data_IF_203918862725
#
_entry.id   IF_203918862725
#
_cell.length_a   1.000
_cell.length_b   1.000
_cell.length_c   1.000
_cell.angle_alpha   90.00
_cell.angle_beta   90.00
_cell.angle_gamma   90.00
#
_symmetry.space_group_name_H-M   'P 1'
#
loop_
_entity.id
_entity.type
_entity.pdbx_description
1 polymer ?
#
# COMPACT_ATOMS: atom_id res chain seq x y z
N UNK A 1 -31.08 -31.03 35.47
CA UNK A 1 -30.50 -31.95 36.18
C UNK A 1 -29.44 -32.75 35.90
N UNK A 2 -28.19 -32.63 36.07
CA UNK A 2 -27.15 -33.23 36.62
C UNK A 2 -26.08 -32.18 36.63
N UNK A 3 -25.21 -32.27 37.95
CA UNK A 3 -24.11 -31.81 38.55
C UNK A 3 -23.24 -32.38 38.42
N UNK A 4 -22.19 -32.19 37.61
CA UNK A 4 -20.58 -32.98 37.93
C UNK A 4 -19.76 -32.13 38.07
N UNK A 5 -19.17 -31.39 39.05
CA UNK A 5 -17.96 -31.23 40.17
C UNK A 5 -16.52 -31.03 39.80
N UNK A 6 -16.54 -30.40 40.43
CA UNK A 6 -15.14 -29.08 40.61
C UNK A 6 -14.44 -30.31 41.36
N UNK A 7 -12.85 -30.29 40.99
CA UNK A 7 -11.55 -30.89 41.89
C UNK A 7 -10.57 -30.19 41.89
N UNK A 8 -10.45 -29.80 42.81
CA UNK A 8 -8.86 -28.96 43.33
C UNK A 8 -8.10 -29.89 43.27
N UNK A 9 -6.76 -29.53 42.74
CA UNK A 9 -5.45 -30.18 42.92
C UNK A 9 -4.39 -28.77 43.70
N UNK A 10 -3.84 -29.13 44.44
CA UNK A 10 -3.18 -27.65 45.36
C UNK A 10 -1.82 -28.24 45.39
N UNK A 11 -0.99 -27.11 45.64
CA UNK A 11 0.56 -26.66 45.19
C UNK A 11 1.64 -27.68 45.69
N UNK A 12 2.73 -27.42 45.36
CA UNK A 12 4.00 -28.33 46.24
C UNK A 12 5.65 -26.95 45.63
N UNK A 13 5.02 -26.63 46.66
CA UNK A 13 7.09 -25.73 46.99
C UNK A 13 7.93 -26.27 47.16
N UNK A 14 9.20 -25.66 46.96
CA UNK A 14 10.42 -26.18 47.29
C UNK A 14 11.39 -24.96 46.88
N UNK A 15 11.64 -24.49 48.04
CA UNK A 15 12.54 -23.73 48.82
C UNK A 15 14.19 -24.52 48.47
N UNK A 16 15.51 -23.61 47.87
CA UNK A 16 16.34 -23.85 48.47
C UNK A 16 17.83 -22.92 48.52
N UNK A 17 17.63 -22.21 49.27
CA UNK A 17 19.03 -21.48 50.26
C UNK A 17 19.78 -21.73 49.74
N UNK A 18 20.73 -20.58 49.55
CA UNK A 18 21.88 -20.39 49.97
C UNK A 18 23.67 -20.04 50.47
N UNK A 19 24.57 -19.85 49.84
CA UNK A 19 25.66 -19.99 50.95
C UNK A 19 26.34 -18.85 50.25
N UNK A 20 26.65 -18.15 51.28
CA UNK A 20 27.79 -16.91 51.18
C UNK A 20 29.10 -17.77 51.85
N UNK A 21 30.42 -17.29 51.12
CA UNK A 21 31.40 -17.43 51.85
C UNK A 21 32.25 -15.81 51.67
N UNK A 22 32.14 -15.06 52.92
CA UNK A 22 33.54 -14.13 53.22
C UNK A 22 34.77 -15.11 53.72
N UNK A 23 35.93 -13.93 53.17
CA UNK A 23 37.36 -14.11 53.89
C UNK A 23 37.43 -12.97 53.50
N UNK A 24 38.05 -12.24 54.59
CA UNK A 24 38.77 -11.24 54.87
C UNK A 24 40.31 -11.35 55.73
N UNK A 25 40.64 -10.24 55.04
CA UNK A 25 42.39 -9.36 56.02
C UNK A 25 43.55 -9.93 55.34
N UNK A 26 44.41 -8.91 55.17
CA UNK A 26 46.06 -7.93 55.05
C UNK A 26 46.15 -7.31 54.66
N UNK A 27 46.74 -6.55 55.34
CA UNK A 27 47.21 -4.69 55.44
C UNK A 27 48.44 -5.28 54.88
N UNK A 28 48.94 -3.49 54.38
CA UNK A 28 50.41 -3.03 54.13
C UNK A 28 50.39 -1.93 53.49
N UNK A 29 50.38 -0.92 53.98
CA UNK A 29 51.15 0.35 53.51
C UNK A 29 52.20 0.96 52.88
N UNK A 30 52.42 1.28 52.03
CA UNK A 30 53.34 2.15 51.55
C UNK A 30 53.07 3.14 50.02
N UNK A 31 53.13 4.51 50.77
CA UNK A 31 53.56 5.34 49.70
C UNK A 31 53.99 5.51 47.83
N UNK A 32 52.79 7.07 47.77
CA UNK A 32 53.05 7.39 46.41
C UNK A 32 54.68 7.51 45.71
N UNK A 33 54.73 7.90 44.53
CA UNK A 33 54.33 8.67 43.28
C UNK A 33 53.63 8.70 42.07
N UNK A 34 52.42 9.52 41.83
CA UNK A 34 51.89 9.54 40.75
C UNK A 34 52.80 9.59 39.30
N UNK A 35 52.34 9.25 37.82
CA UNK A 35 52.96 9.47 36.83
C UNK A 35 51.07 9.67 35.89
N UNK A 36 51.44 11.19 35.50
CA UNK A 36 50.65 11.47 34.22
C UNK A 36 49.33 10.53 33.84
N UNK A 37 48.45 11.15 33.77
CA UNK A 37 47.16 10.70 32.90
C UNK A 37 47.66 10.67 31.43
N UNK A 38 47.47 10.00 30.73
CA UNK A 38 47.14 9.50 29.67
C UNK A 38 45.68 9.74 29.39
N UNK A 39 44.91 9.94 28.92
CA UNK A 39 43.63 9.75 28.25
C UNK A 39 43.72 8.72 27.42
N UNK A 40 43.17 7.71 27.50
CA UNK A 40 42.73 6.83 26.36
C UNK A 40 41.79 7.52 25.64
N UNK A 41 41.91 8.57 24.63
CA UNK A 41 40.98 8.72 23.55
C UNK A 41 40.10 7.40 22.86
N UNK A 42 38.73 7.45 23.50
CA UNK A 42 37.92 6.49 23.33
C UNK A 42 37.80 6.63 21.77
N UNK A 43 38.22 5.55 21.01
CA UNK A 43 37.69 5.89 19.44
C UNK A 43 36.05 5.25 19.87
N UNK A 44 35.41 6.21 20.42
CA UNK A 44 34.17 5.51 19.79
C UNK A 44 33.92 4.71 18.31
N UNK A 45 33.54 4.01 18.06
CA UNK A 45 33.06 3.13 16.91
C UNK A 45 31.79 3.53 16.95
N UNK A 46 31.48 4.75 15.99
CA UNK A 46 30.39 5.01 15.71
C UNK A 46 29.05 4.18 14.74
N UNK A 47 28.76 3.37 16.20
CA UNK A 47 27.74 2.11 14.73
C UNK A 47 26.95 3.14 13.73
N UNK A 48 27.03 2.16 12.64
CA UNK A 48 26.28 2.76 11.43
C UNK A 48 24.64 2.69 12.66
N UNK A 49 24.01 4.18 11.84
CA UNK A 49 22.60 4.11 12.55
C UNK A 49 21.85 2.76 12.37
N UNK A 50 21.06 2.28 12.94
CA UNK A 50 19.86 0.93 12.34
C UNK A 50 18.58 1.73 12.46
N UNK A 51 17.89 1.35 11.51
CA UNK A 51 16.09 1.74 11.45
C UNK A 51 15.71 0.18 11.37
N UNK A 52 14.41 0.05 11.67
CA UNK A 52 13.60 -0.90 11.42
C UNK A 52 12.08 -0.42 10.98
N UNK A 53 11.53 -0.63 9.82
CA UNK A 53 10.76 -0.75 8.83
C UNK A 53 9.87 -1.99 8.97
N UNK A 54 8.08 -1.67 8.92
CA UNK A 54 7.03 -2.55 9.02
C UNK A 54 6.70 -2.00 7.82
N UNK A 55 6.44 -2.83 6.08
CA UNK A 55 5.79 -2.47 5.21
C UNK A 55 4.87 -3.32 5.11
N UNK A 56 3.43 -2.83 4.87
CA UNK A 56 2.45 -3.92 5.20
C UNK A 56 1.02 -3.42 4.50
N UNK A 57 0.94 -4.14 3.47
CA UNK A 57 0.47 -4.26 2.02
C UNK A 57 -1.08 -4.93 2.77
N UNK A 58 -2.29 -4.26 2.13
CA UNK A 58 -3.81 -4.29 2.63
C UNK A 58 -3.75 -5.96 2.40
N UNK A 59 -3.22 -6.58 0.81
CA UNK A 59 -3.47 -8.17 0.47
C UNK A 59 -2.61 -8.13 -0.41
N UNK A 60 -2.70 -8.72 -0.94
CA UNK A 60 -1.65 -9.32 -2.18
C UNK A 60 -2.30 -9.88 -3.64
N UNK A 61 -1.89 -8.39 -4.59
CA UNK A 61 -1.98 -8.39 -5.65
C UNK A 61 -1.02 -7.45 -6.51
N UNK A 62 -0.62 -7.81 -8.13
CA UNK A 62 0.27 -7.10 -8.81
C UNK A 62 0.81 -5.78 -8.21
N UNK A 63 -0.18 -5.05 -8.32
CA UNK A 63 -0.06 -2.98 -8.04
C UNK A 63 0.25 -3.11 -6.65
N UNK A 64 -0.26 -3.55 -5.47
CA UNK A 64 0.35 -3.48 -4.20
C UNK A 64 2.23 -4.31 -3.43
N UNK A 65 2.62 -5.40 -4.55
CA UNK A 65 3.47 -6.15 -4.74
C UNK A 65 4.06 -5.29 -5.51
N UNK A 66 4.37 -4.55 -6.12
CA UNK A 66 5.04 -3.36 -7.04
C UNK A 66 5.48 -2.62 -6.16
N UNK A 67 4.30 -1.90 -5.77
CA UNK A 67 4.81 -0.96 -4.97
C UNK A 67 5.39 -1.00 -3.05
N UNK A 68 5.46 -2.71 -2.75
CA UNK A 68 6.77 -3.38 -1.76
C UNK A 68 7.77 -3.44 -2.12
N UNK A 69 7.61 -3.92 -3.49
CA UNK A 69 9.03 -4.19 -4.23
C UNK A 69 10.05 -2.93 -4.14
N UNK A 70 9.21 -1.67 -4.98
CA UNK A 70 9.77 -0.91 -5.11
C UNK A 70 10.26 0.05 -3.68
N UNK A 71 9.23 0.10 -2.54
CA UNK A 71 9.89 0.83 -1.56
C UNK A 71 11.36 0.06 -0.88
N UNK A 72 11.14 -1.36 -0.90
CA UNK A 72 11.94 -2.53 -0.20
C UNK A 72 13.58 -2.10 -0.91
N UNK A 73 13.13 -1.95 -2.33
CA UNK A 73 14.41 -2.06 -3.43
C UNK A 73 15.26 -0.20 -2.73
N UNK A 74 14.33 0.72 -3.01
CA UNK A 74 14.94 1.87 -2.11
C UNK A 74 15.05 1.82 -0.98
N UNK A 75 14.89 1.25 0.06
CA UNK A 75 15.23 1.40 1.55
C UNK A 75 16.34 0.53 1.50
N UNK A 76 17.06 0.03 0.53
CA UNK A 76 17.92 -0.87 -0.13
C UNK A 76 19.20 0.09 -0.44
N UNK A 77 19.25 0.60 -1.62
CA UNK A 77 19.66 1.63 -1.83
C UNK A 77 20.18 2.93 -0.82
N UNK A 78 19.36 3.48 0.22
CA UNK A 78 19.20 4.62 0.96
C UNK A 78 20.18 3.54 1.76
N UNK A 79 20.15 2.54 2.65
CA UNK A 79 21.04 1.76 3.64
C UNK A 79 22.13 2.15 2.34
N UNK A 80 22.35 1.92 1.47
CA UNK A 80 23.76 1.38 0.96
C UNK A 80 24.32 2.96 0.47
N UNK A 81 23.68 3.81 0.36
CA UNK A 81 24.07 5.45 -0.08
C UNK A 81 24.86 5.95 1.39
N UNK A 82 23.61 5.87 2.42
CA UNK A 82 23.85 6.85 3.74
C UNK A 82 24.68 5.92 4.86
N UNK A 83 25.00 4.72 4.43
CA UNK A 83 26.11 3.71 5.36
C UNK A 83 25.58 3.28 6.61
N UNK A 84 23.90 3.34 6.49
CA UNK A 84 22.97 2.81 7.41
C UNK A 84 22.97 1.49 7.33
N UNK A 85 22.05 0.63 8.37
CA UNK A 85 21.30 -0.72 8.52
C UNK A 85 19.67 -0.15 8.08
N UNK A 86 19.28 -0.46 7.79
CA UNK A 86 17.49 -0.29 7.62
C UNK A 86 17.03 -1.95 7.21
N UNK A 87 16.21 -2.52 8.55
CA UNK A 87 15.78 -3.62 8.20
C UNK A 87 14.35 -3.21 8.27
N UNK A 88 13.42 -4.33 7.26
CA UNK A 88 12.22 -4.30 6.58
C UNK A 88 11.99 -5.64 6.69
N UNK A 89 10.26 -5.46 7.37
CA UNK A 89 9.65 -6.72 7.13
C UNK A 89 8.69 -6.83 6.05
N UNK A 90 7.81 -7.32 5.31
CA UNK A 90 6.95 -6.64 4.60
C UNK A 90 5.90 -8.19 5.16
N UNK A 91 4.48 -7.49 5.07
CA UNK A 91 3.44 -8.09 5.65
C UNK A 91 2.33 -7.71 4.44
N UNK A 92 1.06 -8.71 4.74
CA UNK A 92 -0.09 -8.79 4.01
C UNK A 92 -1.56 -9.24 5.19
N UNK A 93 -1.76 -7.72 4.74
CA UNK A 93 -3.22 -8.25 5.51
C UNK A 93 -4.50 -8.99 5.20
N UNK A 94 -3.53 -9.80 3.99
CA UNK A 94 -4.75 -10.46 3.61
C UNK A 94 -6.76 -9.97 2.92
N UNK A 95 -6.34 -8.85 3.23
CA UNK A 95 -8.08 -7.76 3.28
C UNK A 95 -8.62 -8.12 4.18
N UNK A 96 -8.20 -8.40 5.63
CA UNK A 96 -8.64 -8.40 6.57
C UNK A 96 -8.31 -7.62 7.66
N UNK A 97 -9.25 -6.57 8.29
CA UNK A 97 -9.16 -5.72 9.08
C UNK A 97 -8.58 -6.01 10.56
N UNK A 98 -9.25 -7.58 10.80
CA UNK A 98 -8.12 -7.78 12.52
C UNK A 98 -7.09 -8.82 11.72
N UNK A 99 -6.32 -8.76 10.90
CA UNK A 99 -5.24 -9.51 10.49
C UNK A 99 -4.64 -8.17 10.32
N UNK A 100 -4.46 -6.60 9.80
CA UNK A 100 -4.17 -5.71 9.69
C UNK A 100 -3.93 -5.05 11.01
N UNK A 101 -4.59 -5.18 11.75
CA UNK A 101 -4.82 -4.72 13.44
C UNK A 101 -3.42 -5.78 13.70
N UNK A 102 -3.40 -7.05 13.89
CA UNK A 102 -2.52 -7.61 14.51
C UNK A 102 -0.82 -7.23 14.02
N UNK A 103 -1.02 -7.11 12.70
CA UNK A 103 0.15 -6.95 12.53
C UNK A 103 0.96 -5.54 12.98
N UNK A 104 0.17 -4.12 12.97
CA UNK A 104 0.47 -3.08 13.47
C UNK A 104 0.15 -3.34 15.00
N UNK A 105 -0.36 -3.88 15.79
CA UNK A 105 0.00 -3.82 17.20
C UNK A 105 1.42 -4.71 17.60
N UNK A 106 1.41 -5.60 16.72
CA UNK A 106 3.39 -6.09 16.65
C UNK A 106 4.29 -5.01 16.03
N UNK A 107 3.70 -4.40 14.87
CA UNK A 107 5.26 -3.46 14.58
C UNK A 107 5.22 -2.70 16.00
N UNK A 108 4.40 -2.33 16.62
CA UNK A 108 4.56 -0.89 17.32
C UNK A 108 4.95 -2.01 18.43
N UNK A 109 5.10 -2.81 19.27
CA UNK A 109 5.46 -3.44 20.30
C UNK A 109 6.76 -4.16 19.74
N UNK A 110 7.48 -4.28 18.62
CA UNK A 110 8.52 -4.63 17.88
C UNK A 110 9.48 -3.83 18.09
N UNK A 111 8.74 -2.08 18.13
CA UNK A 111 9.63 -0.83 18.20
C UNK A 111 9.72 -0.95 16.68
N UNK A 112 9.54 -0.66 16.29
CA UNK A 112 9.60 0.12 14.33
C UNK A 112 9.87 1.31 14.86
N UNK A 113 10.90 2.04 13.44
CA UNK A 113 11.15 3.31 13.26
C UNK A 113 10.10 3.88 12.89
N UNK A 114 9.51 3.46 11.33
CA UNK A 114 8.80 3.85 10.95
C UNK A 114 7.54 2.74 10.71
N UNK A 115 6.30 3.17 9.97
CA UNK A 115 5.90 1.95 9.22
C UNK A 115 5.28 2.67 8.20
N UNK A 116 5.09 1.54 6.80
CA UNK A 116 4.65 1.89 5.27
C UNK A 116 3.24 1.24 4.94
N UNK A 117 2.40 1.89 5.43
CA UNK A 117 1.49 1.26 4.86
C UNK A 117 0.62 1.03 3.10
N UNK A 118 0.51 0.17 2.97
CA UNK A 118 0.58 0.46 0.88
C UNK A 118 -1.34 0.06 1.11
N UNK A 119 -1.97 0.72 0.27
CA UNK A 119 -3.86 0.92 0.30
C UNK A 119 -4.27 1.28 1.51
N UNK A 120 -5.24 2.05 1.23
CA UNK A 120 -6.23 3.15 2.62
C UNK A 120 -6.58 2.10 3.66
N UNK A 121 -7.29 0.70 3.43
CA UNK A 121 -7.22 0.34 4.23
C UNK A 121 -6.13 0.46 5.69
N UNK A 122 -5.54 -0.33 4.80
CA UNK A 122 -4.23 -0.60 5.89
C UNK A 122 -3.30 0.69 6.40
N UNK A 123 -3.51 1.32 5.54
CA UNK A 123 -2.82 3.26 6.49
C UNK A 123 -3.97 3.58 7.39
N UNK A 124 -5.37 3.56 7.09
CA UNK A 124 -6.60 3.65 8.53
C UNK A 124 -5.88 2.90 9.73
N UNK A 125 -5.90 1.65 9.17
CA UNK A 125 -5.60 1.10 10.21
C UNK A 125 -4.14 1.16 11.04
N UNK A 126 -2.97 1.22 10.62
CA UNK A 126 -1.42 1.24 10.80
C UNK A 126 -1.53 3.08 11.96
N UNK A 127 -2.74 3.77 11.07
CA UNK A 127 -2.34 5.23 12.40
C UNK A 127 -2.72 4.96 13.11
N UNK A 128 -3.86 4.03 13.00
CA UNK A 128 -4.72 4.34 14.82
C UNK A 128 -4.08 3.04 15.34
N UNK A 129 -3.09 2.00 15.07
CA UNK A 129 -2.29 1.92 15.58
C UNK A 129 -0.80 2.47 16.62
N UNK A 130 -0.56 3.58 15.62
CA UNK A 130 0.32 4.27 16.21
C UNK A 130 -0.22 5.31 17.15
N UNK A 131 -1.23 5.72 17.57
CA UNK A 131 -1.74 6.78 17.97
C UNK A 131 -0.73 7.05 19.01
N UNK A 132 -0.73 6.56 19.93
CA UNK A 132 -0.35 6.09 21.39
C UNK A 132 1.11 6.12 21.58
N UNK A 133 1.69 5.31 20.55
CA UNK A 133 3.68 5.65 20.42
C UNK A 133 3.92 7.47 19.33
N UNK A 134 3.09 7.33 18.41
CA UNK A 134 3.40 8.53 17.42
C UNK A 134 4.45 7.98 16.48
N UNK A 135 4.24 6.76 16.47
CA UNK A 135 5.47 6.45 15.06
C UNK A 135 4.73 6.88 14.21
N UNK A 136 6.14 7.07 13.39
CA UNK A 136 5.48 7.66 12.20
C UNK A 136 5.15 6.60 10.85
N UNK A 137 4.27 7.16 10.38
CA UNK A 137 2.86 5.98 9.31
C UNK A 137 2.87 6.83 8.07
N UNK A 138 3.83 6.43 7.29
CA UNK A 138 4.08 7.28 5.80
C UNK A 138 3.49 6.35 4.68
N UNK A 139 2.46 6.24 4.24
CA UNK A 139 1.53 6.25 3.46
C UNK A 139 1.81 5.50 2.21
N UNK A 140 1.71 4.70 1.10
CA UNK A 140 1.91 4.28 -0.16
C UNK A 140 0.07 4.50 -0.90
N UNK A 141 0.59 5.52 -1.55
CA UNK A 141 -1.01 4.98 -2.87
C UNK A 141 -2.25 5.35 -2.00
N UNK A 142 -2.88 6.58 -0.95
CA UNK A 142 -3.70 6.70 -0.67
C UNK A 142 -4.74 8.14 -2.08
N UNK A 143 -5.21 7.18 -2.78
CA UNK A 143 -5.83 8.06 -3.33
C UNK A 143 -6.37 9.75 -2.92
N UNK A 144 -7.04 9.54 -1.85
CA UNK A 144 -8.13 10.75 -1.62
C UNK A 144 -7.52 10.25 0.25
N UNK A 145 -6.48 11.29 0.57
CA UNK A 145 -6.04 11.27 1.75
C UNK A 145 -7.10 11.77 2.99
N UNK A 146 -7.31 12.87 2.35
CA UNK A 146 -8.49 13.29 3.18
C UNK A 146 -10.04 12.69 3.56
N UNK A 147 -10.59 12.33 2.53
CA UNK A 147 -11.72 11.23 2.41
C UNK A 147 -11.55 10.08 3.66
N UNK A 148 -9.85 9.73 3.39
CA UNK A 148 -9.43 8.58 4.24
C UNK A 148 -9.40 8.92 5.54
N UNK A 149 -9.21 10.34 6.00
CA UNK A 149 -9.43 11.18 7.37
C UNK A 149 -7.72 10.32 7.83
N UNK A 150 -6.73 10.86 6.77
CA UNK A 150 -5.54 10.65 6.78
C UNK A 150 -4.72 11.60 6.67
N UNK A 151 -5.49 12.62 6.97
CA UNK A 151 -4.67 14.41 6.57
C UNK A 151 -4.97 15.33 8.25
N UNK A 152 -4.33 15.69 8.67
CA UNK A 152 -3.62 16.48 10.01
C UNK A 152 -3.23 15.98 10.81
N UNK A 153 -2.79 14.85 11.17
CA UNK A 153 -2.45 13.74 11.88
C UNK A 153 -0.90 13.85 12.12
N UNK A 154 -0.45 14.56 13.24
CA UNK A 154 1.00 15.15 13.15
C UNK A 154 2.28 14.36 12.80
N UNK A 155 1.88 12.38 13.01
CA UNK A 155 2.79 11.25 12.72
C UNK A 155 2.31 10.67 11.39
N UNK A 156 1.05 11.14 10.81
CA UNK A 156 0.69 10.14 9.21
C UNK A 156 1.18 11.56 8.23
N UNK A 157 1.99 10.73 7.20
CA UNK A 157 1.80 11.40 5.63
C UNK A 157 2.01 10.51 4.67
N UNK A 158 2.41 10.48 3.42
CA UNK A 158 2.50 9.34 2.58
C UNK A 158 2.63 10.17 0.86
N UNK A 159 2.32 9.38 0.31
CA UNK A 159 1.93 9.45 -1.44
C UNK A 159 1.14 8.87 -1.87
N UNK A 160 0.14 10.21 -2.53
CA UNK A 160 -0.96 10.01 -3.29
C UNK A 160 -1.11 9.41 -4.94
N UNK A 161 -1.32 8.46 -5.11
CA UNK A 161 -2.26 8.35 -6.27
C UNK A 161 -3.33 8.57 -7.31
N UNK A 162 -4.25 9.89 -6.76
CA UNK A 162 -5.49 10.18 -7.38
C UNK A 162 -5.32 10.32 -8.38
N UNK A 163 -6.76 10.16 -9.17
CA UNK A 163 -7.16 9.82 -10.26
C UNK A 163 -7.33 10.87 -10.48
N UNK A 164 -7.03 11.06 -12.11
CA UNK A 164 -7.26 12.06 -12.99
C UNK A 164 -8.93 11.00 -13.60
N UNK A 165 -10.10 10.83 -13.00
CA UNK A 165 -11.35 10.43 -13.49
C UNK A 165 -11.75 10.97 -15.23
N UNK A 166 -11.72 12.35 -14.85
CA UNK A 166 -12.00 13.31 -15.96
C UNK A 166 -11.37 12.49 -17.56
N UNK A 167 -10.24 12.38 -17.19
CA UNK A 167 -9.15 12.24 -18.20
C UNK A 167 -9.29 10.65 -18.98
N UNK A 168 -9.41 9.77 -17.99
CA UNK A 168 -9.97 8.02 -18.50
C UNK A 168 -11.08 8.08 -18.96
N UNK A 169 -11.68 8.82 -18.87
CA UNK A 169 -13.21 9.18 -19.26
C UNK A 169 -13.37 9.67 -20.74
N UNK A 170 -12.73 10.75 -20.67
CA UNK A 170 -12.08 11.30 -22.10
C UNK A 170 -11.52 10.86 -22.97
N UNK A 171 -10.20 9.60 -22.38
CA UNK A 171 -9.42 8.64 -23.28
C UNK A 171 -10.74 8.01 -24.28
N UNK A 172 -11.74 6.58 -23.49
CA UNK A 172 -13.11 6.61 -23.88
C UNK A 172 -13.68 6.78 -24.34
N UNK A 173 -14.09 8.05 -24.05
CA UNK A 173 -15.27 8.79 -25.21
C UNK A 173 -14.33 9.05 -26.22
N UNK A 174 -12.71 9.27 -26.63
CA UNK A 174 -11.97 10.15 -27.58
C UNK A 174 -11.92 8.69 -28.35
N UNK A 175 -11.86 6.98 -27.79
CA UNK A 175 -11.42 6.01 -28.69
C UNK A 175 -12.82 5.52 -29.32
N UNK A 176 -13.86 5.79 -28.53
CA UNK A 176 -15.40 5.71 -29.18
C UNK A 176 -16.50 6.61 -28.88
N UNK A 177 -16.65 7.52 -29.60
CA UNK A 177 -17.21 9.12 -29.39
C UNK A 177 -18.97 8.27 -29.69
N UNK A 178 -19.37 7.04 -29.74
CA UNK A 178 -21.08 6.40 -29.95
C UNK A 178 -20.98 6.07 -28.35
N UNK A 179 -20.12 6.06 -27.47
CA UNK A 179 -20.62 5.37 -26.29
C UNK A 179 -22.01 5.69 -25.81
N UNK A 180 -22.89 4.88 -25.50
CA UNK A 180 -23.81 5.18 -25.30
C UNK A 180 -24.74 4.31 -23.40
N UNK A 181 -23.65 3.63 -23.17
CA UNK A 181 -23.81 3.10 -21.45
C UNK A 181 -22.31 2.78 -21.50
N UNK A 182 -21.82 2.75 -19.80
CA UNK A 182 -20.54 2.64 -19.52
C UNK A 182 -21.22 1.89 -18.21
N UNK A 183 -20.52 0.69 -18.16
CA UNK A 183 -20.40 -0.30 -16.72
C UNK A 183 -19.33 0.19 -15.49
N UNK A 184 -19.87 0.41 -14.22
CA UNK A 184 -18.90 1.04 -13.29
C UNK A 184 -18.77 -0.42 -12.97
N UNK A 185 -17.68 -0.79 -12.55
CA UNK A 185 -16.81 -2.14 -11.60
C UNK A 185 -16.62 -1.60 -10.51
N UNK A 186 -16.39 -1.85 -9.36
CA UNK A 186 -16.06 -1.53 -7.89
C UNK A 186 -16.36 -2.15 -6.42
N UNK A 187 -15.90 -2.34 -5.71
CA UNK A 187 -16.28 -2.52 -4.49
C UNK A 187 -16.45 -1.50 -3.47
N UNK A 188 -17.58 -1.54 -2.80
CA UNK A 188 -18.18 -0.64 -1.80
C UNK A 188 -17.27 -1.20 -0.64
N UNK A 189 -16.55 -1.94 -0.20
CA UNK A 189 -15.67 -2.29 0.74
C UNK A 189 -14.35 -1.22 0.63
N UNK A 190 -14.35 -0.63 -0.79
CA UNK A 190 -13.11 0.28 -0.96
C UNK A 190 -13.10 1.40 -0.32
N UNK A 191 -12.82 2.13 0.55
CA UNK A 191 -12.94 3.38 0.26
C UNK A 191 -12.37 4.82 -0.79
N UNK A 192 -11.35 4.03 -0.87
CA UNK A 192 -10.84 4.46 -2.53
C UNK A 192 -11.51 4.59 -3.39
N UNK A 193 -12.27 3.57 -3.58
CA UNK A 193 -13.15 3.84 -5.27
C UNK A 193 -14.66 4.91 -4.84
N UNK A 194 -14.92 5.49 -3.63
CA UNK A 194 -15.85 6.33 -3.58
C UNK A 194 -15.50 7.20 -4.15
N UNK A 195 -14.55 8.26 -4.29
CA UNK A 195 -14.81 9.44 -5.24
C UNK A 195 -14.28 9.44 -6.27
N UNK A 196 -13.60 8.56 -7.04
CA UNK A 196 -13.76 8.36 -8.40
C UNK A 196 -14.80 7.63 -9.42
N UNK A 197 -15.48 6.47 -8.41
CA UNK A 197 -16.97 6.37 -8.85
C UNK A 197 -17.90 7.78 -8.96
N UNK A 198 -17.94 8.71 -7.95
CA UNK A 198 -18.55 9.57 -7.57
C UNK A 198 -18.75 10.66 -9.10
N UNK A 199 -17.13 10.93 -9.12
CA UNK A 199 -17.06 11.41 -10.49
C UNK A 199 -17.62 11.25 -11.87
N UNK A 200 -17.29 9.65 -11.86
CA UNK A 200 -17.22 9.02 -13.16
C UNK A 200 -18.75 9.33 -13.44
N UNK A 201 -19.74 8.80 -11.95
CA UNK A 201 -21.47 9.22 -12.52
C UNK A 201 -21.85 10.87 -12.78
N UNK A 202 -21.14 11.59 -11.72
CA UNK A 202 -21.46 13.03 -12.03
C UNK A 202 -20.56 13.11 -13.93
N UNK A 203 -19.28 13.04 -14.31
CA UNK A 203 -19.01 12.89 -15.66
C UNK A 203 -20.01 12.54 -16.57
N UNK A 204 -20.44 11.45 -16.33
CA UNK A 204 -21.37 10.38 -17.65
C UNK A 204 -22.63 11.42 -17.76
N UNK A 205 -23.41 11.97 -16.71
CA UNK A 205 -24.55 12.48 -16.73
C UNK A 205 -24.43 13.87 -17.12
N UNK A 206 -23.48 14.46 -16.91
CA UNK A 206 -23.39 15.90 -17.88
C UNK A 206 -23.17 15.76 -19.31
N UNK A 207 -22.51 14.40 -19.49
CA UNK A 207 -22.68 13.72 -21.37
C UNK A 207 -23.54 13.22 -21.42
N UNK A 208 -24.78 13.33 -20.76
CA UNK A 208 -25.79 12.11 -20.87
C UNK A 208 -25.64 10.89 -21.18
N UNK A 209 -24.67 10.43 -20.94
CA UNK A 209 -24.13 8.47 -21.15
C UNK A 209 -25.12 8.50 -19.78
N UNK A 210 -25.72 7.06 -20.91
CA UNK A 210 -26.05 6.18 -19.42
C UNK A 210 -24.96 5.27 -18.12
N UNK A 211 -25.38 4.79 -17.34
CA UNK A 211 -24.10 3.96 -16.73
C UNK A 211 -24.82 2.78 -15.91
N UNK A 212 -24.43 1.50 -15.47
CA UNK A 212 -25.09 0.90 -14.61
C UNK A 212 -23.98 0.18 -13.72
N UNK A 213 -24.29 0.04 -12.83
CA UNK A 213 -23.61 -0.30 -11.36
C UNK A 213 -23.33 -1.63 -11.16
N UNK A 214 -21.59 -2.21 -10.92
CA UNK A 214 -22.20 -3.31 -10.62
C UNK A 214 -20.93 -3.75 -9.89
N UNK A 215 -21.12 -3.95 -7.96
CA UNK A 215 -20.59 -4.05 -6.93
C UNK A 215 -20.03 -5.71 -6.66
N UNK A 216 -18.68 -5.96 -6.33
CA UNK A 216 -18.22 -6.68 -5.56
C UNK A 216 -17.24 -6.58 -4.21
N UNK A 217 -17.55 -7.77 -3.92
CA UNK A 217 -16.74 -7.79 -2.36
C UNK A 217 -15.64 -8.96 -2.21
N UNK A 218 -16.10 -9.88 -3.54
CA UNK A 218 -14.71 -11.20 -3.75
C UNK A 218 -14.64 -11.72 -4.95
N UNK A 219 -13.72 -12.28 -5.23
CA UNK A 219 -13.14 -12.43 -6.69
C UNK A 219 -14.64 -13.28 -7.22
N UNK A 220 -15.25 -14.27 -6.92
CA UNK A 220 -16.45 -14.85 -7.16
C UNK A 220 -17.65 -14.08 -7.44
N UNK A 221 -17.99 -12.90 -6.57
CA UNK A 221 -18.90 -11.94 -7.08
C UNK A 221 -17.99 -10.42 -8.11
N UNK A 222 -16.56 -10.32 -8.35
CA UNK A 222 -16.40 -9.82 -9.18
C UNK A 222 -16.65 -10.33 -10.67
N UNK A 223 -16.40 -12.12 -10.77
CA UNK A 223 -16.95 -12.51 -11.76
C UNK A 223 -18.44 -11.82 -12.28
N UNK A 224 -19.15 -12.61 -11.55
CA UNK A 224 -20.59 -12.14 -11.48
C UNK A 224 -20.90 -10.64 -12.12
N UNK A 225 -20.39 -10.11 -11.11
CA UNK A 225 -20.56 -8.73 -11.66
C UNK A 225 -19.79 -8.09 -13.41
N UNK A 226 -18.59 -8.62 -13.07
CA UNK A 226 -18.40 -8.39 -15.00
C UNK A 226 -19.31 -9.31 -16.10
N UNK A 227 -20.08 -10.38 -16.01
CA UNK A 227 -21.31 -11.24 -16.47
C UNK A 227 -22.39 -10.34 -16.63
N UNK A 228 -22.87 -9.80 -15.26
CA UNK A 228 -23.93 -9.06 -15.23
C UNK A 228 -23.89 -7.74 -16.46
N UNK A 229 -22.54 -6.96 -16.27
CA UNK A 229 -22.40 -5.84 -17.34
C UNK A 229 -22.18 -6.24 -18.96
N UNK A 230 -21.66 -7.43 -19.05
CA UNK A 230 -21.74 -8.03 -20.27
C UNK A 230 -23.06 -8.24 -20.72
N UNK A 231 -23.95 -9.03 -20.25
CA UNK A 231 -25.27 -9.33 -20.72
C UNK A 231 -26.20 -8.13 -20.12
N UNK A 232 -25.77 -7.03 -19.79
CA UNK A 232 -26.68 -5.76 -19.99
C UNK A 232 -26.40 -4.77 -20.98
N UNK A 233 -24.82 -5.12 -21.72
CA UNK A 233 -24.61 -4.48 -23.43
C UNK A 233 -24.50 -2.98 -22.80
N UNK A 234 -22.94 -3.04 -21.97
CA UNK A 234 -22.44 -1.86 -21.95
C UNK A 234 -21.14 -1.59 -22.95
N UNK A 235 -21.31 -0.57 -23.09
CA UNK A 235 -20.09 -0.20 -24.72
C UNK A 235 -18.60 -0.47 -24.28
N UNK A 236 -18.69 -0.04 -22.56
CA UNK A 236 -17.50 0.28 -22.23
C UNK A 236 -17.36 0.16 -20.42
N UNK A 237 -16.11 -0.59 -19.84
CA UNK A 237 -16.50 -0.54 -18.24
C UNK A 237 -14.96 0.40 -17.78
N UNK A 238 -15.39 0.91 -16.66
CA UNK A 238 -14.75 1.80 -15.91
C UNK A 238 -14.38 0.97 -13.85
N UNK A 239 -13.16 0.94 -14.27
CA UNK A 239 -12.69 0.80 -12.50
C UNK A 239 -11.54 1.76 -11.95
N UNK A 240 -12.16 2.20 -10.92
CA UNK A 240 -11.14 3.00 -10.64
C UNK A 240 -9.66 2.13 -9.87
N UNK A 241 -8.88 2.57 -8.62
CA UNK A 241 -7.85 2.24 -8.19
C UNK A 241 -8.30 0.74 -7.30
N UNK A 242 -9.09 0.10 -7.45
CA UNK A 242 -10.37 -0.94 -7.01
C UNK A 242 -9.08 -2.28 -6.11
N UNK A 243 -8.57 -2.41 -5.06
CA UNK A 243 -7.60 -3.51 -4.95
C UNK A 243 -8.71 -5.06 -4.99
N UNK A 244 -10.31 -4.83 -4.84
CA UNK A 244 -10.65 -6.50 -4.92
C UNK A 244 -10.80 -6.33 -6.67
N UNK A 245 -11.41 -5.62 -7.19
CA UNK A 245 -11.30 -5.75 -8.78
C UNK A 245 -9.94 -6.40 -8.86
N UNK A 246 -8.98 -5.28 -9.12
CA UNK A 246 -7.21 -5.58 -9.10
C UNK A 246 -7.52 -7.44 -9.06
N UNK A 247 -7.43 -7.73 -8.02
CA UNK A 247 -6.94 -9.26 -7.56
C UNK A 247 -7.73 -9.74 -8.45
N UNK A 248 -9.01 -9.66 -8.97
CA UNK A 248 -9.94 -10.74 -9.94
C UNK A 248 -9.62 -10.38 -11.46
N UNK A 249 -8.71 -9.20 -11.83
CA UNK A 249 -8.47 -9.05 -13.05
C UNK A 249 -8.11 -10.08 -14.19
N UNK A 250 -7.33 -10.63 -13.90
CA UNK A 250 -6.65 -12.11 -14.71
C UNK A 250 -8.24 -13.07 -14.84
N UNK A 251 -8.89 -12.93 -14.51
CA UNK A 251 -10.12 -13.92 -14.44
C UNK A 251 -11.24 -13.73 -15.31
N UNK A 252 -11.47 -12.15 -15.28
CA UNK A 252 -12.60 -11.20 -16.33
C UNK A 252 -11.99 -10.53 -17.72
N UNK A 253 -10.74 -10.67 -17.71
CA UNK A 253 -10.38 -9.65 -18.84
C UNK A 253 -10.81 -10.31 -20.12
N UNK A 254 -10.35 -11.66 -20.32
CA UNK A 254 -10.62 -12.20 -21.96
C UNK A 254 -12.20 -12.30 -21.81
N UNK A 255 -13.35 -12.19 -20.76
CA UNK A 255 -14.58 -12.22 -21.18
C UNK A 255 -14.88 -10.87 -21.79
N UNK A 256 -14.72 -9.98 -21.47
CA UNK A 256 -14.43 -8.88 -21.79
C UNK A 256 -14.10 -8.04 -23.12
N UNK A 257 -12.51 -8.50 -23.08
CA UNK A 257 -12.46 -8.58 -24.79
C UNK A 257 -13.24 -9.82 -25.83
N UNK A 258 -14.07 -10.90 -25.10
CA UNK A 258 -15.22 -11.50 -25.92
C UNK A 258 -16.25 -11.31 -26.17
N UNK A 259 -16.45 -10.24 -25.71
CA UNK A 259 -18.21 -9.47 -25.66
C UNK A 259 -17.77 -8.04 -26.08
N UNK A 260 -16.43 -7.44 -26.96
CA UNK A 260 -16.09 -6.43 -27.39
C UNK A 260 -15.98 -5.02 -26.74
N UNK A 261 -15.79 -5.45 -25.00
CA UNK A 261 -15.73 -4.99 -24.48
C UNK A 261 -14.49 -3.77 -23.91
N UNK A 262 -14.36 -2.75 -24.01
CA UNK A 262 -12.81 -2.18 -23.58
C UNK A 262 -13.17 -1.89 -22.25
N UNK A 263 -12.05 -2.23 -20.97
CA UNK A 263 -12.20 -2.04 -19.82
C UNK A 263 -10.75 -1.22 -19.08
N UNK A 264 -11.29 0.03 -19.08
CA UNK A 264 -10.84 1.75 -18.52
C UNK A 264 -10.52 1.08 -17.55
N UNK A 265 -9.41 1.31 -16.50
CA UNK A 265 -9.29 1.24 -15.02
C UNK A 265 -8.42 1.87 -14.43
N UNK A 266 -8.23 2.52 -12.91
CA UNK A 266 -7.26 3.67 -12.42
C UNK A 266 -5.69 3.07 -12.25
N UNK A 267 -5.05 1.71 -12.88
CA UNK A 267 -3.74 1.65 -12.28
C UNK A 267 -3.61 1.41 -14.30
N UNK A 268 -2.25 0.86 -13.93
CA UNK A 268 -1.65 0.44 -15.57
C UNK A 268 -0.85 -1.19 -14.77
N UNK A 269 -1.40 -1.32 -13.47
CA UNK A 269 -0.96 -3.21 -12.95
C UNK A 269 -2.30 -3.42 -13.42
N UNK A 270 -3.43 -2.94 -14.29
CA UNK A 270 -4.84 -3.60 -14.43
C UNK A 270 -4.46 -3.97 -15.82
N UNK A 271 -3.78 -2.69 -16.48
CA UNK A 271 -3.50 -3.10 -17.81
C UNK A 271 -2.84 -4.15 -18.55
N UNK A 272 -1.55 -4.01 -16.81
CA UNK A 272 -0.62 -5.33 -17.36
C UNK A 272 -1.09 -6.99 -17.09
N UNK A 273 -2.62 -6.47 -15.98
CA UNK A 273 -3.68 -8.17 -16.07
C UNK A 273 -4.19 -8.56 -17.11
N UNK A 274 -4.49 -6.97 -18.36
CA UNK A 274 -5.47 -7.76 -19.20
C UNK A 274 -6.48 -6.57 -19.25
N UNK A 275 -6.72 -5.37 -18.81
CA UNK A 275 -7.66 -4.68 -18.81
C UNK A 275 -6.77 -3.83 -20.44
N UNK A 276 -7.78 -2.83 -20.89
CA UNK A 276 -7.50 -2.06 -21.81
C UNK A 276 -6.27 -1.38 -21.82
N UNK A 277 -6.91 -0.02 -21.36
CA UNK A 277 -6.37 1.00 -21.31
C UNK A 277 -6.04 1.97 -19.31
N UNK A 278 -5.55 2.72 -19.24
CA UNK A 278 -4.87 3.63 -17.97
C UNK A 278 -5.15 4.69 -18.36
N UNK A 279 -4.84 5.72 -17.36
CA UNK A 279 -4.13 6.86 -17.28
C UNK A 279 -3.86 7.24 -15.87
N UNK A 280 -2.80 7.15 -15.47
CA UNK A 280 -2.18 6.76 -13.86
C UNK A 280 -1.22 7.65 -13.60
N UNK A 281 -0.24 6.82 -12.12
CA UNK A 281 0.74 7.29 -11.71
C UNK A 281 1.80 5.69 -11.89
N UNK A 282 3.18 5.94 -11.65
CA UNK A 282 4.05 4.85 -11.95
C UNK A 282 4.29 4.28 -10.66
N UNK A 283 3.87 3.21 -10.11
CA UNK A 283 3.63 2.50 -8.37
C UNK A 283 5.09 2.65 -7.93
N UNK A 284 6.28 1.96 -8.77
CA UNK A 284 7.76 1.99 -8.77
C UNK A 284 8.32 3.46 -8.41
N UNK A 285 8.06 4.38 -9.05
CA UNK A 285 8.77 5.95 -8.94
C UNK A 285 7.97 6.02 -7.32
N UNK A 286 6.57 5.62 -7.50
CA UNK A 286 5.92 6.15 -5.99
C UNK A 286 6.19 5.10 -5.03
N UNK A 287 6.38 3.96 -4.74
CA UNK A 287 7.10 3.38 -4.05
C UNK A 287 8.52 3.62 -3.50
N UNK A 288 9.21 4.23 -4.46
CA UNK A 288 10.81 4.80 -4.25
C UNK A 288 10.56 5.90 -3.34
N UNK A 289 9.91 7.08 -4.07
CA UNK A 289 9.28 8.34 -2.96
C UNK A 289 9.02 8.07 -1.74
N UNK A 290 7.86 6.88 -1.75
CA UNK A 290 7.24 7.09 0.01
C UNK A 290 8.59 6.13 1.09
N UNK A 291 9.62 5.58 0.33
CA UNK A 291 10.65 4.66 1.49
C UNK A 291 11.40 6.38 1.36
N UNK A 292 11.85 7.07 0.70
CA UNK A 292 12.82 8.47 0.70
C UNK A 292 11.80 9.37 1.85
N UNK A 293 10.20 9.34 1.92
CA UNK A 293 9.96 10.00 2.58
C UNK A 293 9.70 9.18 4.32
N UNK A 294 9.33 7.55 4.24
CA UNK A 294 10.06 7.16 5.81
C UNK A 294 11.34 7.23 6.04
N UNK A 295 12.21 7.30 5.42
CA UNK A 295 13.56 7.84 5.46
C UNK A 295 13.67 8.68 6.29
N UNK A 296 13.50 10.03 5.29
CA UNK A 296 13.34 11.28 5.98
C UNK A 296 12.26 11.86 7.46
N UNK A 297 11.27 10.86 7.42
CA UNK A 297 10.41 10.50 8.55
C UNK A 297 11.15 9.98 10.34
N UNK A 298 12.04 9.01 9.89
CA UNK A 298 13.00 8.45 10.67
C UNK A 298 13.85 8.81 11.30
N UNK A 299 15.01 10.18 9.91
CA UNK A 299 16.09 10.91 10.38
C UNK A 299 15.68 12.10 10.83
N UNK A 300 15.04 13.15 10.50
CA UNK A 300 14.36 14.12 10.44
C UNK A 300 13.20 13.95 11.64
N UNK A 301 12.67 13.71 11.99
CA UNK A 301 11.22 13.63 12.14
C UNK A 301 10.42 14.35 11.13
N UNK A 302 8.76 14.32 12.04
CA UNK A 302 7.67 14.15 11.00
C UNK A 302 7.56 15.87 10.93
N UNK A 303 8.02 16.72 12.12
CA UNK A 303 8.27 18.40 11.35
C UNK A 303 8.04 19.05 10.16
N UNK A 304 7.39 19.71 9.71
CA UNK A 304 7.14 20.13 8.25
C UNK A 304 7.39 19.50 7.07
N UNK A 305 7.03 17.83 7.24
CA UNK A 305 6.64 17.39 6.31
C UNK A 305 4.84 17.78 5.88
N UNK A 306 4.79 17.85 4.75
CA UNK A 306 3.41 17.82 3.68
C UNK A 306 2.66 16.95 4.46
N UNK A 307 1.12 16.50 4.49
CA UNK A 307 0.32 15.49 4.86
C UNK A 307 0.17 14.47 3.59
N UNK A 308 0.31 15.42 2.12
CA UNK A 308 0.57 14.58 1.46
C UNK A 308 1.08 15.15 0.04
N UNK A 309 2.28 13.91 -0.51
CA UNK A 309 2.78 13.96 -1.35
C UNK A 309 2.26 13.62 -2.38
N UNK A 310 1.82 14.45 -3.43
CA UNK A 310 1.31 14.21 -5.01
C UNK A 310 2.31 13.12 -6.10
N UNK A 311 1.77 12.24 -6.42
CA UNK A 311 2.90 11.47 -7.10
C UNK A 311 2.52 12.12 -8.91
N UNK A 312 3.34 12.09 -9.23
CA UNK A 312 2.96 12.44 -11.29
C UNK A 312 2.38 11.64 -11.81
N UNK A 313 1.43 11.85 -12.27
CA UNK A 313 0.21 11.30 -13.36
C UNK A 313 0.12 11.77 -14.04
N UNK A 314 -0.95 10.70 -14.90
CA UNK A 314 -0.64 11.25 -16.84
C UNK A 314 -0.12 10.50 -17.67
N UNK A 315 0.35 9.36 -17.24
CA UNK A 315 0.70 7.83 -17.98
C UNK A 315 -0.36 7.64 -18.70
N UNK A 316 -0.29 7.21 -20.22
CA UNK A 316 -1.16 6.62 -20.44
C UNK A 316 -0.79 5.11 -20.74
N UNK A 317 -0.95 4.00 -20.17
CA UNK A 317 -0.81 2.11 -20.69
C UNK A 317 -1.80 1.82 -20.96
N UNK A 318 -1.45 0.68 -22.30
CA UNK A 318 -2.53 0.06 -23.01
C UNK A 318 -1.60 -0.92 -23.34
N UNK A 319 -2.65 -1.97 -23.15
CA UNK A 319 -2.23 -3.15 -23.86
C UNK A 319 -2.41 -3.65 -24.95
N UNK A 320 -1.63 -4.10 -25.39
CA UNK A 320 -1.68 -4.12 -26.78
C UNK A 320 -2.34 -5.59 -27.36
N UNK A 321 -2.11 -6.27 -26.57
CA UNK A 321 -2.74 -7.81 -27.11
C UNK A 321 -4.34 -7.81 -26.90
N UNK A 322 -4.80 -7.09 -25.50
CA UNK A 322 -6.11 -6.56 -25.48
C UNK A 322 -6.86 -5.75 -26.52
N UNK A 323 -5.97 -4.86 -27.03
CA UNK A 323 -6.48 -3.90 -28.07
C UNK A 323 -6.45 -4.52 -29.11
N UNK A 324 -5.53 -5.44 -29.71
CA UNK A 324 -5.69 -6.47 -30.70
C UNK A 324 -6.90 -7.62 -30.73
N UNK A 325 -7.73 -7.97 -29.66
CA UNK A 325 -8.17 -9.06 -29.16
C UNK A 325 -9.61 -8.27 -29.42
N UNK A 326 -9.57 -6.77 -28.97
CA UNK A 326 -11.12 -5.56 -29.46
C UNK A 326 -11.04 -5.72 -30.30
N UNK A 327 -10.21 -5.46 -31.11
CA UNK A 327 -9.87 -4.79 -32.71
C UNK A 327 -10.00 -3.32 -32.81
N UNK A 328 -9.38 -2.70 -31.42
CA UNK A 328 -9.60 -1.25 -31.28
C UNK A 328 -8.33 -0.67 -31.58
N UNK A 329 -7.79 0.48 -32.42
CA UNK A 329 -7.21 1.45 -32.94
C UNK A 329 -7.17 2.33 -30.78
N UNK A 330 -6.21 2.84 -30.53
CA UNK A 330 -5.61 3.28 -29.79
C UNK A 330 -4.72 4.60 -30.36
N UNK A 331 -4.55 4.55 -31.23
CA UNK A 331 -3.39 5.74 -31.88
C UNK A 331 -4.30 7.27 -31.63
N UNK A 332 -5.64 7.17 -31.32
CA UNK A 332 -5.77 8.98 -30.51
C UNK A 332 -5.34 9.38 -29.44
N UNK A 333 -4.98 8.07 -28.53
CA UNK A 333 -4.46 9.07 -27.17
C UNK A 333 -2.95 9.47 -27.29
N UNK A 334 -2.31 9.02 -28.44
CA UNK A 334 -0.99 10.11 -28.62
C UNK A 334 -1.23 11.35 -28.54
N UNK A 335 -2.42 12.08 -28.83
CA UNK A 335 -2.80 13.21 -28.79
C UNK A 335 -2.91 13.63 -27.19
N UNK A 336 -3.43 13.02 -26.00
CA UNK A 336 -3.41 13.03 -24.95
C UNK A 336 -2.39 12.88 -24.36
N UNK A 337 -1.45 12.30 -24.16
CA UNK A 337 -0.42 12.31 -23.53
C UNK A 337 1.09 11.04 -23.89
N UNK A 338 1.97 10.77 -23.53
CA UNK A 338 2.60 9.86 -23.73
C UNK A 338 2.00 8.58 -23.33
N UNK A 339 2.02 7.65 -24.58
CA UNK A 339 1.81 6.00 -24.64
C UNK A 339 2.91 5.05 -23.88
N UNK A 340 2.69 4.45 -23.23
CA UNK A 340 3.57 3.31 -22.63
C UNK A 340 2.24 2.23 -23.01
N UNK A 341 3.28 1.23 -23.94
CA UNK A 341 2.15 -0.10 -24.74
C UNK A 341 2.63 -1.22 -23.62
N UNK A 342 2.15 -2.26 -22.99
CA UNK A 342 2.65 -3.59 -22.48
C UNK A 342 1.71 -3.95 -23.20
N UNK A 343 1.82 -5.93 -22.83
CA UNK A 343 1.64 -6.80 -22.98
C UNK A 343 0.29 -7.39 -21.64
N UNK A 344 0.03 -8.74 -21.83
CA UNK A 344 -0.57 -9.29 -20.51
C UNK A 344 0.53 -9.96 -19.90
N UNK A 345 0.65 -10.10 -18.77
CA UNK A 345 1.33 -10.91 -18.06
C UNK A 345 1.00 -11.63 -16.59
N UNK A 346 0.93 -12.89 -17.04
CA UNK A 346 0.43 -13.92 -16.41
C UNK A 346 1.44 -14.60 -15.59
N UNK A 347 1.50 -13.79 -14.44
CA UNK A 347 2.52 -14.36 -13.55
C UNK A 347 1.98 -14.84 -11.92
#
# INVERSE_FOLDING_TARGET
MKNINLQKLTALTASAALVLSLAACGGGSASTPAPAASDPAGSGETGAASYKVAVVKQMDHASLDEIAAAVTARLDEIAAQEGVTIEYEVYSGQNDQTTLRQIGDQAIVDGVDAIIPIATTAAQVMAVCAEETQTPVVYAAISYPETAQLTGIDYVTGTSDALDTGLILDMMLAQNPDTAKVGLLYSLSEPNSEVPIAEAKAYLEEKGIAYSEATANTNDEVIAAASSLIAEGVDAVFTPTDNIIMAAELAIYEDFIDAGIPHYTGADSFVRNGAFATCGVNYTDLGAQTADLAYEAMTQGMDGMEDVYQVAGGIITVNTETAQGLGIDYAVFDSMGEVVEVQTTVD
#
